data_IF_432279376642
#
_entry.id   IF_432279376642
#
_cell.length_a   1.000
_cell.length_b   1.000
_cell.length_c   1.000
_cell.angle_alpha   90.00
_cell.angle_beta   90.00
_cell.angle_gamma   90.00
#
_symmetry.space_group_name_H-M   'P 1'
#
loop_
_entity.id
_entity.type
_entity.pdbx_description
1 polymer ?
#
# COMPACT_ATOMS: atom_id res chain seq x y z
N UNK A 1 -4.31 -3.55 -29.87
CA UNK A 1 -4.37 -3.69 -28.94
C UNK A 1 -3.50 -5.10 -28.05
N UNK A 2 -4.09 -6.20 -28.69
CA UNK A 2 -3.59 -7.65 -28.41
C UNK A 2 -1.88 -7.76 -28.00
N UNK A 3 -1.03 -7.15 -28.97
CA UNK A 3 0.00 -7.04 -29.08
C UNK A 3 1.20 -6.11 -27.86
N UNK A 4 -0.32 -5.08 -27.66
CA UNK A 4 0.02 -4.29 -26.38
C UNK A 4 0.07 -5.03 -25.30
N UNK A 5 -0.83 -5.40 -24.73
CA UNK A 5 -1.20 -5.94 -23.76
C UNK A 5 -0.31 -7.08 -23.08
N UNK A 6 0.09 -8.12 -24.65
CA UNK A 6 1.13 -9.45 -23.97
C UNK A 6 2.74 -8.52 -23.79
N UNK A 7 2.34 -7.27 -24.31
CA UNK A 7 3.99 -6.86 -23.98
C UNK A 7 4.31 -5.83 -22.52
N UNK A 8 2.62 -5.12 -22.27
CA UNK A 8 3.07 -4.95 -21.18
C UNK A 8 2.71 -6.13 -19.97
N UNK A 9 1.92 -7.39 -20.42
CA UNK A 9 2.02 -8.54 -18.85
C UNK A 9 3.64 -9.14 -18.79
N UNK A 10 3.70 -8.75 -20.19
CA UNK A 10 5.35 -9.65 -20.24
C UNK A 10 6.14 -8.70 -19.51
N UNK A 11 6.34 -7.51 -19.55
CA UNK A 11 6.89 -6.44 -18.48
C UNK A 11 6.86 -6.60 -17.81
N UNK A 12 5.21 -6.47 -16.78
CA UNK A 12 5.09 -6.73 -15.82
C UNK A 12 5.48 -8.02 -14.86
N UNK A 13 5.00 -9.24 -15.28
CA UNK A 13 5.72 -10.60 -14.95
C UNK A 13 7.70 -10.43 -14.84
N UNK A 14 8.19 -9.88 -15.71
CA UNK A 14 9.92 -10.00 -15.69
C UNK A 14 9.86 -8.99 -14.74
N UNK A 15 9.32 -8.05 -14.12
CA UNK A 15 9.15 -6.91 -12.85
C UNK A 15 8.94 -7.85 -12.02
N UNK A 16 7.89 -8.61 -11.57
CA UNK A 16 7.37 -9.06 -10.99
C UNK A 16 8.20 -10.30 -10.10
N UNK A 17 9.02 -10.85 -11.27
CA UNK A 17 9.90 -11.97 -10.28
C UNK A 17 11.41 -11.06 -9.91
N UNK A 18 11.53 -9.84 -10.24
CA UNK A 18 12.43 -9.28 -9.09
C UNK A 18 11.68 -8.85 -7.69
N UNK A 19 10.55 -8.83 -7.59
CA UNK A 19 9.88 -8.21 -6.19
C UNK A 19 9.42 -9.45 -5.56
N UNK A 20 9.60 -11.10 -6.07
CA UNK A 20 9.49 -12.02 -5.42
C UNK A 20 10.32 -12.46 -3.93
N UNK A 21 11.77 -12.11 -4.25
CA UNK A 21 12.27 -12.10 -2.76
C UNK A 21 12.33 -11.44 -1.79
N UNK A 22 10.94 -10.21 -2.31
CA UNK A 22 10.98 -8.92 -0.44
C UNK A 22 10.22 -8.67 -0.13
N UNK A 23 9.39 -10.17 -0.89
CA UNK A 23 7.05 -9.80 -0.26
C UNK A 23 7.00 -10.61 0.90
N UNK A 24 8.44 -10.80 1.67
CA UNK A 24 8.18 -12.03 2.55
C UNK A 24 7.03 -12.12 3.76
N UNK A 25 6.23 -12.82 3.10
CA UNK A 25 5.52 -13.23 4.30
C UNK A 25 3.99 -12.15 4.92
N UNK A 26 2.82 -12.80 4.46
CA UNK A 26 2.03 -12.33 5.04
C UNK A 26 1.26 -11.06 4.77
N UNK A 27 1.92 -9.65 4.82
CA UNK A 27 1.65 -8.68 4.66
C UNK A 27 0.84 -7.80 2.96
N UNK A 28 1.77 -8.57 2.39
CA UNK A 28 1.88 -8.20 0.75
C UNK A 28 0.72 -8.77 -0.03
N UNK A 29 0.53 -10.49 0.78
CA UNK A 29 -0.57 -11.52 0.27
C UNK A 29 -1.97 -10.69 0.11
N UNK A 30 -2.87 -9.67 1.14
CA UNK A 30 -4.00 -9.23 0.89
C UNK A 30 -4.37 -8.08 -0.10
N UNK A 31 -3.29 -7.36 -0.12
CA UNK A 31 -3.43 -6.53 -1.22
C UNK A 31 -3.31 -6.96 -2.35
N UNK A 32 -2.57 -7.86 -2.67
CA UNK A 32 -2.26 -8.85 -4.36
C UNK A 32 -3.34 -9.64 -4.32
N UNK A 33 -3.61 -10.47 -4.09
CA UNK A 33 -5.14 -11.07 -3.87
C UNK A 33 -6.22 -10.52 -4.29
N UNK A 34 -6.50 -9.00 -3.51
CA UNK A 34 -7.41 -8.07 -4.24
C UNK A 34 -7.15 -7.52 -5.59
N UNK A 35 -6.23 -7.29 -5.46
CA UNK A 35 -5.76 -6.89 -7.28
C UNK A 35 -6.06 -7.87 -8.60
N UNK A 36 -5.72 -8.85 -8.01
CA UNK A 36 -5.88 -10.28 -8.43
C UNK A 36 -7.44 -10.35 -8.67
N UNK A 37 -8.59 -10.52 -7.96
CA UNK A 37 -9.35 -10.57 -7.87
C UNK A 37 -9.99 -9.62 -9.29
N UNK A 38 -9.48 -8.56 -8.98
CA UNK A 38 -10.28 -7.37 -9.78
C UNK A 38 -10.06 -7.77 -10.68
N UNK A 39 -9.07 -7.60 -11.32
CA UNK A 39 -8.41 -7.62 -12.32
C UNK A 39 -8.91 -9.30 -13.17
N UNK A 40 -9.18 -10.53 -12.65
CA UNK A 40 -10.08 -11.65 -13.25
C UNK A 40 -11.55 -11.05 -13.23
N UNK A 41 -12.13 -10.26 -12.72
CA UNK A 41 -13.62 -9.31 -13.31
C UNK A 41 -13.58 -8.76 -14.27
N UNK A 42 -12.47 -7.28 -14.40
CA UNK A 42 -13.08 -6.66 -15.21
C UNK A 42 -12.33 -7.67 -16.55
N UNK A 43 -11.39 -8.94 -16.57
CA UNK A 43 -11.25 -9.37 -17.83
C UNK A 43 -12.67 -9.94 -18.76
N UNK A 44 -13.10 -10.97 -17.56
CA UNK A 44 -14.57 -10.85 -17.86
C UNK A 44 -15.34 -10.48 -18.32
N UNK A 45 -15.68 -9.30 -18.03
CA UNK A 45 -16.12 -7.88 -18.64
C UNK A 45 -16.16 -7.58 -19.34
N UNK A 46 -14.74 -7.30 -19.70
CA UNK A 46 -14.25 -6.90 -21.15
C UNK A 46 -14.54 -8.33 -22.36
N UNK A 47 -14.39 -9.39 -21.99
CA UNK A 47 -15.05 -10.59 -23.03
C UNK A 47 -16.24 -10.33 -23.32
N UNK A 48 -17.32 -9.80 -22.24
CA UNK A 48 -18.43 -10.11 -22.66
C UNK A 48 -18.25 -8.64 -23.00
N UNK A 49 -18.29 -7.58 -23.20
CA UNK A 49 -18.22 -6.37 -23.82
C UNK A 49 -18.00 -6.45 -25.24
N UNK A 50 -16.55 -7.15 -25.67
CA UNK A 50 -15.98 -7.64 -26.53
C UNK A 50 -17.09 -8.54 -27.59
N UNK A 51 -17.61 -9.69 -27.07
CA UNK A 51 -18.84 -10.59 -27.65
C UNK A 51 -20.13 -9.71 -27.72
N UNK A 52 -20.23 -8.76 -27.04
CA UNK A 52 -21.45 -8.31 -27.06
C UNK A 52 -21.41 -7.04 -28.87
N UNK A 53 -20.15 -6.71 -29.14
CA UNK A 53 -20.04 -5.20 -29.81
C UNK A 53 -20.03 -6.31 -31.38
N UNK A 54 -19.38 -7.56 -31.18
CA UNK A 54 -18.87 -8.74 -32.05
C UNK A 54 -20.30 -9.36 -32.93
N UNK A 55 -21.18 -9.75 -31.77
CA UNK A 55 -22.48 -10.36 -31.89
C UNK A 55 -23.59 -9.21 -32.90
N UNK A 56 -23.06 -7.68 -32.91
CA UNK A 56 -24.23 -6.85 -32.99
C UNK A 56 -25.50 -6.50 -31.92
N UNK A 57 -25.29 -7.43 -30.71
CA UNK A 57 -26.73 -7.52 -30.34
C UNK A 57 -26.65 -6.30 -29.02
N UNK A 58 -27.94 -5.38 -29.61
CA UNK A 58 -28.20 -4.38 -28.94
C UNK A 58 -28.54 -4.07 -27.78
N UNK A 59 -29.03 -6.14 -27.06
CA UNK A 59 -29.20 -6.14 -25.53
C UNK A 59 -27.56 -6.14 -25.52
N UNK A 60 -26.82 -7.03 -25.78
CA UNK A 60 -25.44 -7.03 -24.90
C UNK A 60 -24.89 -6.02 -24.81
N UNK A 61 -25.24 -5.16 -25.82
CA UNK A 61 -24.38 -3.82 -25.26
C UNK A 61 -25.12 -2.89 -24.59
N UNK A 62 -26.78 -2.87 -24.53
CA UNK A 62 -26.89 -2.08 -23.61
C UNK A 62 -27.04 -3.12 -21.82
N UNK A 63 -26.68 -4.21 -21.81
CA UNK A 63 -26.27 -5.01 -20.79
C UNK A 63 -24.91 -4.37 -19.93
N UNK A 64 -23.88 -4.57 -20.88
CA UNK A 64 -22.42 -4.43 -20.54
C UNK A 64 -22.48 -2.38 -20.36
N UNK A 65 -23.07 -1.66 -20.87
CA UNK A 65 -23.42 -0.16 -20.19
C UNK A 65 -24.37 0.00 -18.97
N UNK A 66 -25.49 -0.72 -18.79
CA UNK A 66 -25.98 -0.61 -18.05
C UNK A 66 -24.66 -1.32 -16.59
N UNK A 67 -23.96 -2.45 -16.56
CA UNK A 67 -22.78 -3.09 -16.23
C UNK A 67 -21.95 -1.78 -15.74
N UNK A 68 -20.84 -1.09 -16.75
CA UNK A 68 -20.47 -0.09 -16.49
C UNK A 68 -21.20 0.91 -15.77
N UNK A 69 -22.09 1.71 -15.72
CA UNK A 69 -23.01 2.36 -15.26
C UNK A 69 -23.41 1.93 -13.55
N UNK A 70 -23.66 1.16 -13.40
CA UNK A 70 -23.70 0.66 -12.18
C UNK A 70 -21.98 0.83 -11.15
N UNK A 71 -20.62 0.37 -12.15
CA UNK A 71 -19.27 0.63 -11.28
C UNK A 71 -19.78 1.71 -10.96
N UNK A 72 -19.93 2.57 -12.26
CA UNK A 72 -19.28 4.46 -12.30
C UNK A 72 -20.48 4.44 -11.02
N UNK A 73 -21.38 4.68 -10.75
CA UNK A 73 -22.13 4.79 -9.30
C UNK A 73 -21.56 4.39 -7.96
N UNK A 74 -21.26 3.39 -7.97
CA UNK A 74 -20.50 2.49 -6.86
C UNK A 74 -18.62 3.11 -6.92
N UNK A 75 -18.12 3.57 -7.64
CA UNK A 75 -17.27 4.04 -7.32
C UNK A 75 -17.15 5.44 -7.25
N UNK A 76 -18.07 6.08 -7.75
CA UNK A 76 -18.80 7.46 -6.94
C UNK A 76 -19.03 8.04 -6.07
N UNK A 77 -19.24 7.01 -5.03
CA UNK A 77 -20.28 6.36 -3.77
C UNK A 77 -19.06 6.10 -2.99
N UNK A 78 -18.12 5.43 -3.13
CA UNK A 78 -17.05 5.10 -2.41
C UNK A 78 -16.23 5.80 -2.50
N UNK A 79 -15.70 6.63 -3.42
CA UNK A 79 -14.99 7.97 -3.35
C UNK A 79 -15.09 9.35 -2.39
N UNK A 80 -16.86 9.38 -2.50
CA UNK A 80 -17.67 10.39 -1.37
C UNK A 80 -17.81 9.88 -0.07
N UNK A 81 -17.54 8.32 0.14
CA UNK A 81 -17.71 8.06 0.78
C UNK A 81 -16.07 8.06 2.04
N UNK A 82 -15.28 7.82 1.17
CA UNK A 82 -13.77 7.90 1.72
C UNK A 82 -13.56 9.61 2.03
N UNK A 83 -14.24 10.62 1.05
CA UNK A 83 -14.29 11.53 1.26
C UNK A 83 -14.56 12.25 2.49
N UNK A 84 -15.84 11.85 3.17
CA UNK A 84 -16.79 11.97 4.52
C UNK A 84 -15.92 11.70 5.52
N UNK A 85 -15.39 10.26 5.49
CA UNK A 85 -14.99 9.55 6.29
C UNK A 85 -13.72 9.41 6.85
N UNK A 86 -12.84 10.47 5.73
CA UNK A 86 -11.53 10.76 5.80
C UNK A 86 -10.56 10.56 7.16
N UNK A 87 -11.19 11.47 8.06
CA UNK A 87 -10.72 12.16 9.20
C UNK A 87 -10.98 10.78 10.70
N UNK A 88 -11.68 10.30 10.05
CA UNK A 88 -12.38 8.88 11.18
C UNK A 88 -11.13 7.78 10.55
N UNK A 89 -11.09 7.69 9.15
CA UNK A 89 -10.24 6.40 8.52
C UNK A 89 -8.96 7.59 8.93
N UNK A 90 -8.33 8.21 9.08
CA UNK A 90 -6.90 8.69 9.46
C UNK A 90 -6.63 8.54 11.01
N UNK A 91 -7.73 8.66 12.14
CA UNK A 91 -7.47 8.58 13.61
C UNK A 91 -7.19 6.87 13.41
N UNK A 92 -8.28 6.02 13.16
CA UNK A 92 -8.14 4.90 13.18
C UNK A 92 -6.81 4.07 12.44
N UNK A 93 -6.31 4.58 11.58
CA UNK A 93 -5.34 3.81 11.34
C UNK A 93 -4.04 4.47 12.16
N UNK A 94 -4.38 5.53 12.18
CA UNK A 94 -2.97 6.19 13.70
C UNK A 94 -3.03 5.71 14.52
N UNK A 95 -4.68 5.05 15.14
CA UNK A 95 -4.25 4.36 16.25
C UNK A 95 -3.89 3.09 16.21
N UNK A 96 -4.23 2.53 14.93
CA UNK A 96 -3.35 0.90 15.09
C UNK A 96 -2.23 0.82 14.55
N UNK A 97 -1.84 2.06 14.27
CA UNK A 97 0.02 1.90 13.70
C UNK A 97 0.54 2.49 15.12
N UNK A 98 -0.11 3.09 16.23
CA UNK A 98 0.43 3.41 17.12
C UNK A 98 0.68 1.91 18.41
N UNK A 99 -0.09 1.09 17.92
CA UNK A 99 -0.36 -0.51 18.64
C UNK A 99 1.02 -1.14 18.20
N UNK A 100 1.14 -0.64 16.49
CA UNK A 100 2.45 -1.38 15.77
C UNK A 100 3.98 -1.08 16.92
N UNK A 101 3.80 0.41 16.51
CA UNK A 101 4.99 1.17 17.04
C UNK A 101 5.10 1.04 18.85
N UNK A 102 4.52 0.54 19.69
CA UNK A 102 4.38 0.10 20.71
C UNK A 102 5.24 -1.30 21.02
N UNK A 103 4.78 -2.26 20.36
CA UNK A 103 5.18 -3.55 19.68
C UNK A 103 6.89 -3.34 19.29
N UNK A 104 7.29 -2.38 19.11
CA UNK A 104 8.34 -2.59 17.98
C UNK A 104 9.62 -2.58 18.95
N UNK A 105 10.42 -3.55 18.21
CA UNK A 105 11.54 -3.90 19.11
C UNK A 105 13.08 -4.61 18.29
N UNK A 106 13.01 -3.90 16.89
CA UNK A 106 13.91 -4.35 15.84
C UNK A 106 13.72 -5.64 15.25
N UNK A 107 13.36 -6.33 15.75
CA UNK A 107 13.57 -7.91 15.94
C UNK A 107 12.41 -8.67 15.29
N UNK A 108 11.20 -8.32 15.41
CA UNK A 108 9.99 -9.23 14.90
C UNK A 108 9.66 -8.90 13.82
N UNK A 109 9.04 -9.59 12.84
CA UNK A 109 8.39 -9.24 11.65
C UNK A 109 7.54 -7.84 11.19
N UNK A 110 7.12 -7.75 12.43
CA UNK A 110 6.26 -6.42 12.55
C UNK A 110 7.51 -5.14 12.66
N UNK A 111 8.46 -5.01 13.42
CA UNK A 111 9.55 -3.99 13.01
C UNK A 111 10.07 -3.82 11.76
N UNK A 112 10.31 -5.34 11.31
CA UNK A 112 10.55 -4.88 9.88
C UNK A 112 10.17 -4.44 8.47
N UNK A 113 8.65 -4.53 8.95
CA UNK A 113 7.50 -3.72 8.18
C UNK A 113 8.29 -2.54 8.72
N UNK A 114 8.19 -1.86 9.82
CA UNK A 114 7.88 -0.50 10.32
C UNK A 114 9.29 0.24 9.47
N UNK A 115 10.55 -0.48 9.43
CA UNK A 115 11.45 0.19 9.15
C UNK A 115 11.43 -0.53 7.81
N UNK A 116 11.33 -0.92 6.78
CA UNK A 116 10.75 -0.88 5.58
C UNK A 116 9.90 0.35 5.21
N UNK A 117 9.04 0.27 5.57
CA UNK A 117 7.99 1.68 5.61
C UNK A 117 8.35 2.49 5.79
N UNK A 118 9.07 2.81 6.64
CA UNK A 118 10.39 4.69 7.19
C UNK A 118 10.68 4.42 6.36
N UNK A 119 12.02 4.16 5.73
CA UNK A 119 12.65 3.46 4.67
C UNK A 119 12.23 4.27 3.36
N UNK A 120 11.16 3.30 2.84
CA UNK A 120 10.62 3.51 1.68
C UNK A 120 9.84 4.87 1.44
N UNK A 121 8.94 5.47 2.37
CA UNK A 121 7.73 6.47 2.18
C UNK A 121 8.78 7.63 2.93
N UNK A 122 9.72 7.45 3.21
CA UNK A 122 10.77 8.89 3.44
C UNK A 122 10.25 9.47 5.05
N UNK A 123 9.80 8.67 6.03
CA UNK A 123 8.86 9.46 7.31
C UNK A 123 9.55 8.26 8.87
N UNK A 124 9.42 9.09 9.69
CA UNK A 124 9.51 8.62 10.49
C UNK A 124 8.64 9.13 11.62
N UNK A 125 8.18 7.73 12.40
CA UNK A 125 7.24 7.80 13.39
C UNK A 125 5.67 7.80 12.66
N UNK A 126 4.77 7.64 13.78
CA UNK A 126 3.34 7.36 12.86
C UNK A 126 2.61 9.11 11.89
N UNK A 127 3.17 10.10 12.96
CA UNK A 127 2.73 11.34 12.64
C UNK A 127 4.53 11.92 12.74
N UNK A 128 4.87 11.82 13.35
CA UNK A 128 6.30 12.69 13.11
C UNK A 128 7.69 11.52 14.44
N UNK A 129 8.67 12.11 13.90
CA UNK A 129 10.00 11.31 14.70
C UNK A 129 9.71 10.93 16.65
N UNK A 130 9.33 12.32 16.93
CA UNK A 130 8.59 12.35 18.75
C UNK A 130 7.71 11.24 18.59
N UNK A 131 7.12 10.47 17.92
CA UNK A 131 6.00 9.52 18.42
C UNK A 131 6.75 8.31 19.40
N UNK A 132 8.28 8.49 18.65
CA UNK A 132 8.83 7.48 19.23
C UNK A 132 9.28 7.54 20.78
N UNK A 133 9.62 8.83 21.47
CA UNK A 133 9.90 9.07 22.60
C UNK A 133 8.63 8.07 23.73
N UNK A 134 7.41 7.84 23.11
CA UNK A 134 6.55 7.41 23.70
C UNK A 134 6.52 6.26 23.69
N UNK A 135 7.20 5.35 22.97
CA UNK A 135 6.94 3.92 23.23
C UNK A 135 8.74 3.10 23.38
N UNK A 136 8.26 1.47 23.75
CA UNK A 136 9.14 0.89 24.86
C UNK A 136 10.47 1.00 24.37
N UNK A 137 10.49 1.16 22.84
CA UNK A 137 11.68 1.17 22.37
C UNK A 137 12.49 2.07 22.43
N UNK A 138 12.58 3.46 23.12
CA UNK A 138 12.73 4.21 23.64
C UNK A 138 13.79 4.42 24.69
N UNK A 139 12.50 3.93 25.49
CA UNK A 139 13.16 3.61 26.95
C UNK A 139 14.35 2.34 27.08
N UNK A 140 14.16 1.63 26.51
CA UNK A 140 14.81 0.40 26.48
C UNK A 140 16.03 0.58 25.55
N UNK A 141 16.36 1.78 24.44
CA UNK A 141 17.58 1.64 23.51
C UNK A 141 18.50 2.80 24.83
N UNK A 142 17.97 3.62 26.27
CA UNK A 142 18.76 4.10 26.40
C UNK A 142 19.84 5.48 25.59
N UNK A 143 19.75 5.43 24.64
CA UNK A 143 20.53 6.80 24.00
C UNK A 143 19.59 8.08 23.38
N UNK A 144 18.20 7.89 23.69
CA UNK A 144 17.26 8.91 23.03
C UNK A 144 17.41 8.53 21.65
N UNK A 145 17.47 7.31 21.30
CA UNK A 145 17.28 7.10 19.77
C UNK A 145 16.12 6.31 18.78
N UNK A 146 16.15 6.89 17.73
CA UNK A 146 14.80 6.59 16.97
C UNK A 146 15.69 4.90 16.11
N UNK A 147 15.27 4.30 15.49
CA UNK A 147 15.70 3.38 14.76
C UNK A 147 16.18 3.56 13.29
N UNK A 148 17.17 3.28 13.37
CA UNK A 148 18.27 3.40 11.72
C UNK A 148 17.33 3.94 10.19
N UNK A 149 16.35 3.18 10.44
CA UNK A 149 15.50 3.64 9.20
C UNK A 149 14.62 4.57 8.81
N UNK A 150 14.48 5.45 10.04
CA UNK A 150 14.48 6.91 10.11
C UNK A 150 15.15 7.52 9.43
N UNK A 151 16.73 7.37 9.30
CA UNK A 151 17.66 8.04 8.80
C UNK A 151 17.83 8.57 7.67
N UNK A 152 18.15 9.73 6.86
CA UNK A 152 17.83 9.70 5.85
C UNK A 152 18.81 9.10 4.79
N UNK A 153 18.61 8.92 3.71
CA UNK A 153 19.66 8.31 2.88
C UNK A 153 21.12 8.73 2.15
N UNK A 154 20.90 10.45 2.90
CA UNK A 154 22.26 11.05 2.47
C UNK A 154 23.18 11.25 3.62
N UNK A 155 23.17 10.66 4.69
CA UNK A 155 23.53 10.97 5.87
C UNK A 155 24.34 9.84 5.97
N UNK A 156 25.72 9.51 6.12
CA UNK A 156 26.63 8.82 6.33
C UNK A 156 27.13 8.31 7.48
N UNK A 157 26.60 8.66 8.37
CA UNK A 157 26.71 8.49 9.85
C UNK A 157 25.37 8.78 10.73
N UNK A 158 24.59 8.50 10.59
CA UNK A 158 22.80 8.36 11.37
C UNK A 158 22.84 8.29 12.27
N UNK A 159 23.14 7.65 13.67
CA UNK A 159 22.88 7.38 14.64
C UNK A 159 21.33 7.03 15.32
N UNK A 160 20.37 7.94 14.65
CA UNK A 160 19.47 7.94 14.96
C UNK A 160 19.21 8.91 16.22
N UNK A 161 19.64 9.35 16.59
CA UNK A 161 19.61 10.11 18.06
C UNK A 161 19.18 11.42 17.73
N UNK A 162 17.91 11.72 18.83
CA UNK A 162 16.76 12.95 18.50
C UNK A 162 17.82 14.75 19.01
N UNK A 163 19.46 14.29 19.47
CA UNK A 163 19.71 15.66 19.29
C UNK A 163 20.48 16.27 17.39
N UNK A 164 19.91 15.28 16.47
CA UNK A 164 20.21 16.15 15.76
C UNK A 164 19.30 15.12 14.10
N UNK A 165 18.12 16.35 14.83
CA UNK A 165 16.33 15.56 14.04
C UNK A 165 16.74 16.21 12.59
N UNK A 166 17.50 16.88 11.86
CA UNK A 166 17.70 17.58 10.72
C UNK A 166 18.52 15.74 9.87
N UNK A 167 19.03 14.93 10.70
CA UNK A 167 19.33 13.55 9.79
C UNK A 167 18.28 12.44 9.69
N UNK A 168 17.12 13.26 10.33
CA UNK A 168 15.82 12.15 10.50
C UNK A 168 14.42 12.86 9.34
#
# INVERSE_FOLDING_TARGET
AAAGLSYVGGYVINTYKSYDNFLQDKYALLPAVIILCVAVVMFIIGLIGCCATFRESRVGLGLFLAIILIIFIAEVSAFVLAFVYREKVKTDVQGTMRSVFEKYNGKNPESTVVDYLQEQLHCCGVMNYSDWTTTPWFNSTGNSSVPLSCCRQDVKNCTGRLDQPQEL
#
